data_IF_099886483692
#
_entry.id   IF_099886483692
#
_cell.length_a   1.000
_cell.length_b   1.000
_cell.length_c   1.000
_cell.angle_alpha   90.00
_cell.angle_beta   90.00
_cell.angle_gamma   90.00
#
_symmetry.space_group_name_H-M   'P 1'
#
loop_
_entity.id
_entity.type
_entity.pdbx_description
1 polymer ?
#
# COMPACT_ATOMS: atom_id res chain seq x y z
N UNK A 1 14.57 -17.10 1.02
CA UNK A 1 15.03 -15.97 1.81
C UNK A 1 14.61 -16.24 3.54
N UNK A 2 14.89 -16.54 4.59
CA UNK A 2 15.05 -17.05 5.80
C UNK A 2 13.99 -15.61 6.38
N UNK A 3 13.02 -16.43 7.24
CA UNK A 3 12.05 -15.13 8.23
C UNK A 3 12.88 -14.77 9.63
N UNK A 4 13.94 -13.65 9.45
CA UNK A 4 14.73 -13.51 10.64
C UNK A 4 13.47 -13.01 11.65
N UNK A 5 13.39 -13.89 12.75
CA UNK A 5 12.51 -13.13 14.32
C UNK A 5 13.40 -13.18 14.76
N UNK A 6 13.49 -11.56 15.12
CA UNK A 6 13.88 -11.21 16.52
C UNK A 6 13.08 -11.31 17.94
N UNK A 7 14.36 -11.91 18.53
CA UNK A 7 14.18 -11.85 20.41
C UNK A 7 13.34 -10.36 20.97
N UNK A 8 12.63 -11.00 22.20
CA UNK A 8 12.17 -9.70 23.18
C UNK A 8 13.54 -8.48 23.38
N UNK A 9 14.79 -9.00 23.80
CA UNK A 9 15.67 -8.54 23.86
C UNK A 9 16.42 -7.68 22.52
N UNK A 10 16.42 -7.99 21.65
CA UNK A 10 16.81 -7.83 20.20
C UNK A 10 15.71 -6.41 19.85
N UNK A 11 14.74 -6.92 20.61
CA UNK A 11 13.07 -5.45 19.97
C UNK A 11 13.20 -4.87 21.20
N UNK A 12 13.78 -4.50 22.33
CA UNK A 12 14.28 -4.16 22.96
C UNK A 12 15.51 -2.63 22.60
N UNK A 13 16.81 -3.97 21.80
CA UNK A 13 17.81 -3.17 21.52
C UNK A 13 17.12 -1.61 20.21
N UNK A 14 16.46 -2.75 19.70
CA UNK A 14 16.24 -1.91 18.16
C UNK A 14 15.26 -0.89 18.28
N UNK A 15 14.79 -1.01 19.26
CA UNK A 15 13.54 0.63 20.12
C UNK A 15 14.31 1.11 20.74
N UNK A 16 15.50 1.38 21.44
CA UNK A 16 16.00 2.29 22.05
C UNK A 16 16.48 3.48 20.92
N UNK A 17 16.75 2.80 19.57
CA UNK A 17 17.30 3.73 18.63
C UNK A 17 16.35 4.77 17.88
N UNK A 18 16.42 6.16 17.84
CA UNK A 18 15.89 6.87 17.55
C UNK A 18 15.14 7.12 16.03
N UNK A 19 16.21 5.99 15.39
CA UNK A 19 15.80 5.70 14.10
C UNK A 19 14.18 4.91 13.59
N UNK A 20 14.40 4.03 14.45
CA UNK A 20 13.21 2.87 14.73
C UNK A 20 12.20 3.59 14.77
N UNK A 21 10.67 3.31 14.08
CA UNK A 21 9.25 3.95 14.24
C UNK A 21 8.45 2.61 15.25
N UNK A 22 8.60 1.54 14.80
CA UNK A 22 8.27 0.34 15.21
C UNK A 22 9.50 -0.98 15.28
N UNK A 23 9.20 -1.31 16.21
CA UNK A 23 9.50 -2.89 16.04
C UNK A 23 9.04 -4.03 16.09
N UNK A 24 8.67 -4.97 15.35
CA UNK A 24 8.10 -6.60 15.48
C UNK A 24 8.96 -7.66 15.80
N UNK A 25 8.46 -8.85 15.90
CA UNK A 25 9.35 -9.61 16.28
C UNK A 25 9.70 -10.64 14.56
N UNK A 26 8.94 -10.06 13.38
CA UNK A 26 9.30 -10.43 12.23
C UNK A 26 9.64 -8.94 11.37
N UNK A 27 9.16 -7.86 11.58
CA UNK A 27 9.84 -6.72 10.97
C UNK A 27 10.22 -5.45 11.62
N UNK A 28 10.97 -4.53 11.18
CA UNK A 28 11.42 -3.64 11.76
C UNK A 28 10.94 -1.92 10.45
N UNK A 29 10.49 -1.16 11.14
CA UNK A 29 9.76 0.06 10.88
C UNK A 29 10.27 1.20 10.53
N UNK A 30 11.13 1.68 9.79
CA UNK A 30 11.97 3.04 10.48
C UNK A 30 11.15 4.44 9.90
N UNK A 31 11.70 4.93 10.78
CA UNK A 31 11.39 6.72 10.96
C UNK A 31 10.74 7.19 9.61
N UNK A 32 10.47 7.63 8.85
CA UNK A 32 10.61 8.63 7.78
C UNK A 32 11.67 9.59 7.34
N UNK A 33 12.11 10.25 7.99
CA UNK A 33 13.10 11.33 8.30
C UNK A 33 14.53 10.03 7.86
N UNK A 34 14.88 9.28 8.63
CA UNK A 34 15.71 8.06 8.60
C UNK A 34 15.90 7.68 7.26
N UNK A 35 14.69 7.25 6.53
CA UNK A 35 14.88 6.62 5.37
C UNK A 35 15.22 7.73 3.89
N UNK A 36 14.65 9.25 4.12
CA UNK A 36 15.21 10.31 3.30
C UNK A 36 16.60 10.56 3.52
N UNK A 37 17.51 10.57 4.91
CA UNK A 37 18.66 10.31 5.03
C UNK A 37 19.72 9.69 4.80
N UNK A 38 19.25 8.22 5.01
CA UNK A 38 20.01 7.25 4.13
C UNK A 38 19.86 7.46 2.36
N UNK A 39 18.73 7.56 1.67
CA UNK A 39 19.02 7.85 0.14
C UNK A 39 20.10 9.16 0.13
N UNK A 40 19.93 10.20 0.95
CA UNK A 40 20.73 11.22 0.37
C UNK A 40 21.92 10.85 0.79
N UNK A 41 22.69 10.49 2.23
CA UNK A 41 23.93 10.43 2.46
C UNK A 41 24.11 9.16 1.20
N UNK A 42 23.67 8.25 0.77
CA UNK A 42 23.89 7.05 -0.28
C UNK A 42 24.24 8.12 -2.05
N UNK A 43 23.72 8.89 -1.90
CA UNK A 43 23.97 9.93 -3.13
C UNK A 43 24.83 11.07 -2.91
N UNK A 44 24.99 11.79 -1.73
CA UNK A 44 25.54 12.41 -1.51
C UNK A 44 27.45 12.55 -1.37
N UNK A 45 27.07 11.27 -0.42
CA UNK A 45 28.66 11.09 0.25
C UNK A 45 29.31 9.76 -0.29
N UNK A 46 28.40 8.84 -0.93
CA UNK A 46 28.93 7.97 -1.52
C UNK A 46 29.26 6.88 -0.63
N UNK A 47 28.19 6.60 0.50
CA UNK A 47 29.05 5.19 1.52
C UNK A 47 27.66 4.16 1.13
N UNK A 48 28.09 3.20 1.81
CA UNK A 48 28.09 1.95 1.99
C UNK A 48 26.25 2.12 2.73
N UNK A 49 25.07 1.59 2.42
CA UNK A 49 24.36 1.18 3.22
C UNK A 49 24.22 0.31 4.71
N UNK A 50 25.54 -0.30 4.90
CA UNK A 50 25.41 -1.00 6.22
C UNK A 50 26.56 -0.12 6.94
N UNK A 51 27.23 1.33 6.07
CA UNK A 51 27.92 2.37 7.16
C UNK A 51 27.21 2.90 7.23
N UNK A 52 26.02 3.46 6.71
CA UNK A 52 24.89 4.36 7.01
C UNK A 52 24.30 3.40 8.37
N UNK A 53 24.06 2.80 8.36
CA UNK A 53 23.15 2.09 9.45
C UNK A 53 24.14 1.87 10.85
N UNK A 54 25.12 1.51 10.83
CA UNK A 54 26.16 1.78 11.68
C UNK A 54 26.35 3.18 12.26
N UNK A 55 26.75 4.17 11.76
CA UNK A 55 26.35 5.40 11.74
C UNK A 55 25.46 5.70 12.52
N UNK A 56 24.11 5.43 11.79
CA UNK A 56 22.62 5.40 12.87
C UNK A 56 22.54 4.43 14.03
N UNK A 57 23.87 3.83 14.88
CA UNK A 57 23.65 3.41 15.83
C UNK A 57 22.96 2.29 16.01
N UNK A 58 23.24 0.93 14.50
CA UNK A 58 22.31 -0.05 14.12
C UNK A 58 23.33 -1.00 14.12
N UNK A 59 23.07 -2.48 14.71
CA UNK A 59 24.24 -3.61 14.99
C UNK A 59 23.74 -4.32 13.95
N UNK A 60 24.88 -4.60 13.09
CA UNK A 60 24.73 -5.07 11.67
C UNK A 60 24.54 -6.55 12.03
N UNK A 61 24.59 -7.51 13.26
CA UNK A 61 24.94 -8.61 13.61
C UNK A 61 23.15 -9.05 14.01
N UNK A 62 22.56 -7.77 14.74
CA UNK A 62 21.34 -7.83 15.22
C UNK A 62 20.08 -7.47 14.16
N UNK A 63 20.79 -6.61 13.33
CA UNK A 63 19.35 -6.95 12.33
C UNK A 63 19.69 -7.68 10.66
N UNK A 64 21.22 -8.09 10.48
CA UNK A 64 21.35 -8.81 9.63
C UNK A 64 22.31 -7.65 8.19
N UNK A 65 23.22 -8.43 7.50
CA UNK A 65 24.14 -7.54 7.31
C UNK A 65 23.31 -7.32 5.40
N UNK A 66 22.40 -7.94 5.28
CA UNK A 66 21.90 -7.65 3.81
C UNK A 66 20.71 -6.64 4.28
N UNK A 67 19.99 -6.41 4.96
CA UNK A 67 18.82 -5.63 5.24
C UNK A 67 19.24 -4.29 4.87
N UNK A 68 20.02 -3.56 5.56
CA UNK A 68 20.63 -2.11 4.79
C UNK A 68 20.13 -2.04 3.24
N UNK A 69 21.12 -3.20 2.43
CA UNK A 69 20.87 -2.78 1.10
C UNK A 69 19.85 -3.21 0.50
N UNK A 70 19.03 -4.09 1.39
CA UNK A 70 17.40 -4.13 0.77
C UNK A 70 16.45 -3.46 0.88
N UNK A 71 16.78 -2.37 2.08
CA UNK A 71 16.12 -0.92 2.45
C UNK A 71 16.63 -0.20 1.74
N UNK A 72 17.59 0.42 1.25
CA UNK A 72 18.40 1.49 0.30
C UNK A 72 17.51 0.93 -1.07
N UNK A 73 18.05 -0.39 -1.13
CA UNK A 73 17.24 -0.20 -2.63
C UNK A 73 15.45 -0.44 -2.94
N UNK A 74 14.91 -0.91 -1.76
CA UNK A 74 13.46 -0.32 -1.89
C UNK A 74 13.45 1.61 -1.89
N UNK A 75 13.89 2.40 -0.74
CA UNK A 75 14.16 3.62 -0.54
C UNK A 75 14.22 3.96 -1.80
N UNK A 76 15.86 3.87 -2.78
CA UNK A 76 15.86 4.45 -3.97
C UNK A 76 14.87 4.26 -4.80
N UNK A 77 14.30 2.98 -5.09
CA UNK A 77 13.38 2.89 -6.13
C UNK A 77 12.35 3.87 -5.80
N UNK A 78 11.18 4.12 -4.91
CA UNK A 78 10.41 5.19 -4.64
C UNK A 78 10.85 6.41 -4.38
N UNK A 79 12.36 7.05 -4.29
CA UNK A 79 13.02 8.18 -4.48
C UNK A 79 13.03 8.42 -5.79
N UNK A 80 13.43 7.45 -6.62
CA UNK A 80 13.31 7.71 -7.98
C UNK A 80 12.15 8.02 -8.69
N UNK A 81 11.28 7.25 -8.58
CA UNK A 81 9.59 7.47 -8.95
C UNK A 81 8.80 8.29 -7.99
N UNK A 82 9.40 9.04 -6.88
CA UNK A 82 8.24 9.85 -5.99
C UNK A 82 9.13 10.81 -5.86
N UNK A 83 9.92 11.25 -5.78
CA UNK A 83 11.19 12.09 -5.24
C UNK A 83 10.91 12.00 -3.06
N UNK A 84 11.57 12.61 -2.73
CA UNK A 84 11.44 13.08 -1.40
C UNK A 84 10.06 12.91 -0.63
N UNK A 85 9.24 13.52 -1.40
CA UNK A 85 7.63 13.28 -0.69
C UNK A 85 7.11 11.26 -0.86
N UNK A 86 7.98 10.80 -1.80
CA UNK A 86 7.39 9.18 -1.46
C UNK A 86 7.91 8.76 -0.62
N UNK A 87 8.90 9.13 0.05
CA UNK A 87 9.49 8.51 1.40
C UNK A 87 8.62 8.58 2.70
N UNK A 88 8.70 9.62 3.06
CA UNK A 88 7.54 10.88 4.22
C UNK A 88 5.94 10.55 3.82
N UNK A 89 5.32 9.90 2.46
CA UNK A 89 4.38 9.37 2.48
C UNK A 89 3.39 8.02 2.89
N UNK A 90 3.01 7.30 3.67
CA UNK A 90 2.82 5.40 3.92
C UNK A 90 1.57 5.68 3.22
N UNK A 91 2.05 5.01 2.30
CA UNK A 91 0.66 4.60 1.72
C UNK A 91 0.00 3.09 1.50
N UNK A 92 0.31 2.41 2.64
CA UNK A 92 -0.07 1.46 3.07
C UNK A 92 -1.72 1.74 3.37
N UNK A 93 -2.80 0.66 2.95
CA UNK A 93 -4.31 1.53 2.81
C UNK A 93 -4.84 2.54 2.44
N UNK A 94 -4.14 3.31 1.24
CA UNK A 94 -4.61 4.16 0.61
C UNK A 94 -5.17 3.50 -0.68
N UNK A 95 -4.17 2.92 -0.94
CA UNK A 95 -4.84 2.36 -2.74
C UNK A 95 -5.51 1.01 -2.40
N UNK A 96 -5.99 0.35 -1.34
CA UNK A 96 -6.66 -0.87 -0.92
C UNK A 96 -8.14 -1.00 -0.82
N UNK A 97 -8.87 0.13 -1.15
CA UNK A 97 -10.02 0.18 -1.18
C UNK A 97 -10.16 -1.04 -2.65
N UNK A 98 -11.21 -1.73 -2.20
CA UNK A 98 -11.91 -2.37 -3.49
C UNK A 98 -12.23 -1.34 -4.89
N UNK A 99 -11.77 -2.20 -5.52
CA UNK A 99 -12.46 -2.00 -6.95
C UNK A 99 -13.80 -0.96 -6.60
N UNK A 100 -14.30 0.12 -6.84
CA UNK A 100 -15.72 0.63 -7.26
C UNK A 100 -16.16 -0.22 -7.59
N UNK A 101 -17.54 -1.13 -7.06
CA UNK A 101 -18.74 -1.81 -8.29
C UNK A 101 -19.05 -0.43 -8.91
N UNK A 102 -18.84 0.03 -10.41
CA UNK A 102 -19.37 0.58 -10.99
C UNK A 102 -21.11 0.70 -10.68
N UNK A 103 -21.39 1.63 -9.76
CA UNK A 103 -22.62 1.24 -9.34
C UNK A 103 -23.62 1.53 -10.64
N UNK A 104 -23.63 2.65 -11.47
CA UNK A 104 -23.79 3.49 -12.81
C UNK A 104 -23.99 1.78 -13.69
N UNK A 105 -23.18 0.85 -13.82
CA UNK A 105 -23.59 0.04 -14.73
C UNK A 105 -24.59 -0.92 -14.33
N UNK A 106 -23.91 -0.98 -12.66
CA UNK A 106 -25.30 -2.28 -12.24
C UNK A 106 -26.69 -1.13 -12.56
N UNK A 107 -26.89 -0.08 -11.80
CA UNK A 107 -28.57 0.79 -12.22
C UNK A 107 -28.85 0.62 -13.68
N UNK A 108 -27.99 0.69 -14.79
CA UNK A 108 -28.25 0.55 -15.84
C UNK A 108 -29.17 -0.18 -16.18
N UNK A 109 -28.50 -1.35 -15.83
CA UNK A 109 -29.21 -2.98 -16.33
C UNK A 109 -30.25 -2.93 -15.48
N UNK A 110 -30.44 -2.77 -14.38
CA UNK A 110 -31.63 -3.07 -14.21
C UNK A 110 -32.96 -2.16 -14.52
N UNK A 111 -32.65 -0.63 -14.67
CA UNK A 111 -33.19 0.22 -15.65
C UNK A 111 -33.67 -0.17 -16.81
N UNK A 112 -33.09 -0.95 -17.35
CA UNK A 112 -33.26 -1.59 -19.49
C UNK A 112 -34.56 -2.63 -18.65
N UNK A 113 -33.73 -3.71 -17.91
CA UNK A 113 -34.63 -4.58 -17.62
C UNK A 113 -36.01 -4.42 -17.38
N UNK A 114 -36.49 -3.39 -16.04
CA UNK A 114 -37.73 -3.20 -15.60
C UNK A 114 -38.55 -1.84 -16.96
N UNK A 115 -37.82 -1.60 -17.69
CA UNK A 115 -38.26 -0.93 -18.88
C UNK A 115 -39.31 -1.86 -19.62
N UNK A 116 -38.26 -2.80 -20.02
CA UNK A 116 -38.78 -3.70 -21.37
C UNK A 116 -39.94 -4.62 -20.35
N UNK A 117 -39.85 -4.83 -18.90
CA UNK A 117 -40.99 -5.54 -18.46
C UNK A 117 -42.42 -4.64 -18.10
N UNK A 118 -41.90 -3.48 -18.05
CA UNK A 118 -43.21 -2.56 -17.96
C UNK A 118 -43.45 -2.03 -19.86
N UNK A 119 -42.79 -2.40 -20.54
CA UNK A 119 -43.53 -2.28 -22.32
C UNK A 119 -44.07 -3.54 -22.49
N UNK A 120 -43.48 -4.72 -22.38
CA UNK A 120 -44.36 -6.09 -22.14
C UNK A 120 -46.01 -6.02 -21.79
N UNK A 121 -45.77 -5.42 -20.47
CA UNK A 121 -46.93 -5.19 -19.24
C UNK A 121 -47.83 -4.33 -20.04
N UNK A 122 -47.40 -3.44 -20.56
CA UNK A 122 -48.42 -2.17 -21.30
C UNK A 122 -49.30 -2.63 -22.49
N UNK A 123 -48.23 -3.60 -23.70
CA UNK A 123 -48.53 -4.27 -24.14
C UNK A 123 -49.51 -4.56 -24.53
N UNK A 124 -49.62 -6.02 -23.30
CA UNK A 124 -50.48 -6.79 -23.02
C UNK A 124 -51.68 -6.16 -22.91
N UNK A 125 -51.66 -4.68 -21.89
CA UNK A 125 -53.16 -4.52 -21.46
C UNK A 125 -53.76 -4.16 -22.51
N UNK A 126 -53.03 -3.17 -23.28
CA UNK A 126 -53.11 -2.86 -24.51
C UNK A 126 -54.46 -3.79 -25.50
N UNK A 127 -53.66 -5.04 -25.66
CA UNK A 127 -54.02 -6.01 -26.44
C UNK A 127 -55.63 -6.36 -25.65
N UNK A 128 -55.57 -6.52 -24.48
CA UNK A 128 -56.81 -6.76 -23.56
C UNK A 128 -57.97 -5.46 -23.80
N UNK A 129 -57.63 -4.50 -23.78
CA UNK A 129 -58.52 -3.41 -23.79
C UNK A 129 -59.21 -3.57 -25.41
N UNK A 130 -58.61 -4.06 -26.18
CA UNK A 130 -58.48 -4.16 -28.08
C UNK A 130 -60.06 -5.40 -27.79
N UNK A 131 -59.61 -6.19 -27.24
CA UNK A 131 -60.33 -7.48 -27.20
C UNK A 131 -61.69 -7.50 -26.38
N UNK A 132 -62.20 -5.84 -25.29
CA UNK A 132 -62.80 -6.04 -24.58
C UNK A 132 -63.87 -4.90 -25.69
N UNK A 133 -63.81 -4.33 -26.19
CA UNK A 133 -64.18 -3.32 -27.37
C UNK A 133 -65.02 -3.65 -28.51
N UNK A 134 -64.57 -5.19 -28.89
CA UNK A 134 -65.21 -5.84 -30.33
C UNK A 134 -66.34 -6.66 -29.55
#
# INVERSE_FOLDING_TARGET
MDRVIYSAEQIKALLINPNVAKCSSKSVSYRKEFKVRVVKEYYEQGFGPNAIFQKAGFDLNIIGRDKPKNCLKLWRKIYKAKGEQGLNTESRGRNGGRRPKDKESADIEYLQTKIAYLEAENIFLRNLKTKTKN
#
